data_IF_052493374623
#
_entry.id   IF_052493374623
#
_cell.length_a   1.000
_cell.length_b   1.000
_cell.length_c   1.000
_cell.angle_alpha   90.00
_cell.angle_beta   90.00
_cell.angle_gamma   90.00
#
_symmetry.space_group_name_H-M   'P 1'
#
loop_
_entity.id
_entity.type
_entity.pdbx_description
1 polymer ?
#
# COMPACT_ATOMS: atom_id res chain seq x y z
N UNK A 1 -11.05 17.63 -2.00
CA UNK A 1 -10.06 16.60 -1.04
C UNK A 1 -10.70 15.71 0.21
N UNK A 2 -10.28 14.67 -0.29
CA UNK A 2 -10.45 13.85 0.51
C UNK A 2 -9.67 12.95 1.50
N UNK A 3 -10.12 13.19 2.96
CA UNK A 3 -9.05 12.56 3.76
C UNK A 3 -9.20 11.27 3.88
N UNK A 4 -7.08 11.27 3.76
CA UNK A 4 -6.81 9.75 3.51
C UNK A 4 -6.75 8.90 5.16
N UNK A 5 -7.49 9.67 6.14
CA UNK A 5 -7.21 9.38 7.30
C UNK A 5 -8.19 7.78 7.30
N UNK A 6 -9.02 6.86 6.83
CA UNK A 6 -9.57 6.35 6.72
C UNK A 6 -9.09 5.02 6.15
N UNK A 7 -7.81 4.68 5.86
CA UNK A 7 -7.59 3.67 5.57
C UNK A 7 -7.94 2.16 6.62
N UNK A 8 -7.76 2.77 8.09
CA UNK A 8 -8.90 1.65 8.81
C UNK A 8 -9.65 1.64 9.68
N UNK A 9 -10.76 2.09 8.46
CA UNK A 9 -12.32 2.58 8.68
C UNK A 9 -12.46 1.34 8.36
N UNK A 10 -13.05 -0.01 8.98
CA UNK A 10 -14.15 -0.93 9.35
C UNK A 10 -13.28 -2.11 9.00
N UNK A 11 -13.36 -3.47 9.65
CA UNK A 11 -12.39 -4.38 9.15
C UNK A 11 -13.66 -5.38 8.53
N UNK A 12 -12.95 -5.09 7.58
CA UNK A 12 -13.88 -6.03 6.40
C UNK A 12 -13.75 -7.39 6.91
N UNK A 13 -15.10 -7.79 7.05
CA UNK A 13 -15.28 -9.30 7.62
C UNK A 13 -14.71 -10.27 6.53
N UNK A 14 -13.54 -10.72 6.70
CA UNK A 14 -12.84 -11.53 5.77
C UNK A 14 -14.05 -12.83 6.10
N UNK A 15 -14.62 -13.55 4.95
CA UNK A 15 -15.41 -14.45 4.99
C UNK A 15 -13.91 -15.80 5.39
N UNK A 16 -14.07 -15.93 6.49
CA UNK A 16 -13.16 -17.92 6.74
C UNK A 16 -14.13 -18.67 6.09
N UNK A 17 -13.32 -19.23 5.20
CA UNK A 17 -13.90 -20.66 4.69
C UNK A 17 -14.09 -21.41 5.55
N UNK A 18 -15.24 -22.53 5.74
CA UNK A 18 -14.93 -23.49 6.14
C UNK A 18 -14.21 -24.27 5.77
N UNK A 19 -13.07 -24.67 6.97
CA UNK A 19 -12.31 -25.60 7.26
C UNK A 19 -12.52 -26.51 7.64
N UNK A 20 -12.61 -27.71 6.82
CA UNK A 20 -12.78 -29.21 7.70
C UNK A 20 -11.63 -30.15 7.92
N UNK A 21 -11.11 -29.49 8.64
CA UNK A 21 -9.59 -29.49 9.28
C UNK A 21 -9.76 -29.87 11.01
N UNK A 22 -9.90 -31.07 11.42
CA UNK A 22 -10.17 -31.42 12.61
C UNK A 22 -8.52 -30.66 13.78
N UNK A 23 -7.13 -30.40 12.84
CA UNK A 23 -6.29 -30.11 13.67
C UNK A 23 -5.93 -28.53 13.59
N UNK A 24 -7.29 -27.99 12.73
CA UNK A 24 -7.28 -26.25 12.86
C UNK A 24 -7.80 -25.67 14.01
N UNK A 25 -7.27 -24.90 14.61
CA UNK A 25 -7.68 -24.15 15.90
C UNK A 25 -9.00 -23.43 15.37
N UNK A 26 -10.30 -23.61 15.82
CA UNK A 26 -11.71 -22.53 15.96
C UNK A 26 -11.64 -21.30 16.28
N UNK A 27 -11.30 -20.16 15.54
CA UNK A 27 -11.26 -18.81 16.22
C UNK A 27 -11.47 -18.00 15.17
N UNK A 28 -11.70 -16.72 15.42
CA UNK A 28 -11.32 -15.67 14.36
C UNK A 28 -10.46 -15.32 14.02
N UNK A 29 -9.80 -15.28 13.46
CA UNK A 29 -8.34 -14.67 12.63
C UNK A 29 -7.66 -12.99 13.66
N UNK A 30 -8.29 -12.47 14.35
CA UNK A 30 -8.01 -11.66 15.21
C UNK A 30 -7.70 -11.88 16.26
N UNK A 31 -8.72 -12.61 16.82
CA UNK A 31 -8.16 -13.00 18.18
C UNK A 31 -7.09 -14.42 18.29
N UNK A 32 -7.07 -15.04 16.73
CA UNK A 32 -5.81 -15.55 16.76
C UNK A 32 -4.15 -14.94 16.79
N UNK A 33 -4.72 -13.52 15.99
CA UNK A 33 -3.37 -12.98 15.96
C UNK A 33 -3.18 -12.52 17.15
N UNK A 34 -4.30 -11.73 18.04
CA UNK A 34 -4.59 -10.42 19.23
C UNK A 34 -3.47 -11.62 20.64
N UNK A 35 -4.22 -12.48 20.39
CA UNK A 35 -3.91 -13.27 21.69
C UNK A 35 -3.23 -14.64 21.74
N UNK A 36 -2.09 -15.07 20.80
CA UNK A 36 -1.54 -16.33 19.66
C UNK A 36 -1.91 -17.21 21.02
N UNK A 37 -1.67 -17.41 22.35
CA UNK A 37 -1.42 -18.08 23.60
C UNK A 37 -2.31 -19.11 23.67
N UNK A 38 -3.62 -18.47 23.78
CA UNK A 38 -4.79 -19.26 23.34
C UNK A 38 -5.09 -20.43 22.60
N UNK A 39 -4.20 -20.39 21.80
CA UNK A 39 -4.06 -21.07 20.56
C UNK A 39 -2.83 -22.18 20.41
N UNK A 40 -2.09 -22.29 21.26
CA UNK A 40 -0.79 -22.82 21.63
C UNK A 40 0.66 -21.90 20.63
N UNK A 41 -0.46 -20.87 19.80
CA UNK A 41 1.03 -20.59 19.30
C UNK A 41 1.56 -19.34 20.19
N UNK A 42 2.98 -19.03 19.56
CA UNK A 42 4.12 -17.67 20.49
C UNK A 42 3.45 -16.33 19.91
N UNK A 43 3.52 -15.47 20.92
CA UNK A 43 3.35 -14.37 20.65
C UNK A 43 4.83 -13.89 19.73
N UNK A 44 4.05 -13.31 18.45
CA UNK A 44 5.54 -12.54 17.34
C UNK A 44 5.02 -10.93 17.79
N UNK A 45 4.21 -10.47 18.73
CA UNK A 45 3.62 -9.45 18.46
C UNK A 45 5.01 -8.12 18.49
N UNK A 46 5.35 -7.38 17.90
CA UNK A 46 6.11 -6.31 18.44
C UNK A 46 5.40 -5.24 18.92
N UNK A 47 5.59 -4.96 19.95
CA UNK A 47 5.15 -3.31 20.66
C UNK A 47 5.43 -2.80 19.81
N UNK A 48 4.78 -1.93 19.16
CA UNK A 48 4.66 -0.09 18.68
C UNK A 48 4.87 0.95 19.54
N UNK A 49 6.02 1.58 20.01
CA UNK A 49 5.95 2.66 20.21
C UNK A 49 4.83 3.68 19.69
N UNK A 50 3.76 3.78 20.51
CA UNK A 50 2.91 4.99 19.55
C UNK A 50 3.20 6.16 19.66
N UNK A 51 4.08 6.54 20.49
CA UNK A 51 4.45 8.24 20.61
C UNK A 51 5.32 8.25 19.59
N UNK A 52 6.51 7.26 19.14
CA UNK A 52 6.75 7.43 17.39
C UNK A 52 6.15 7.22 16.36
N UNK A 53 5.41 6.41 16.40
CA UNK A 53 4.38 6.71 15.37
C UNK A 53 3.56 7.75 15.22
N UNK A 54 3.18 8.70 16.57
CA UNK A 54 2.25 9.57 16.15
C UNK A 54 2.95 10.74 15.90
N UNK A 55 4.59 10.77 16.34
CA UNK A 55 5.95 12.13 15.73
C UNK A 55 5.79 11.54 14.33
N UNK A 56 6.13 10.67 14.02
CA UNK A 56 6.34 10.00 12.49
C UNK A 56 5.09 11.00 11.65
N UNK A 57 3.92 10.36 12.16
CA UNK A 57 2.64 11.03 11.49
C UNK A 57 2.85 12.49 11.25
N UNK A 58 3.17 12.82 12.66
CA UNK A 58 2.95 14.40 12.53
C UNK A 58 3.85 15.41 11.74
N UNK A 59 5.27 14.46 11.55
CA UNK A 59 5.94 15.46 10.52
C UNK A 59 5.64 14.66 8.86
N UNK A 60 4.96 13.53 8.95
CA UNK A 60 4.73 13.18 7.39
C UNK A 60 3.62 14.56 6.29
N UNK A 61 4.79 15.01 6.11
CA UNK A 61 3.93 15.72 4.86
C UNK A 61 3.43 14.69 3.92
N UNK A 62 2.14 14.97 3.54
CA UNK A 62 1.84 14.56 2.22
C UNK A 62 2.03 15.70 1.43
N UNK A 63 3.11 15.24 0.30
CA UNK A 63 2.86 16.06 -0.91
C UNK A 63 2.05 16.03 -2.02
N UNK A 64 1.89 16.97 -2.01
CA UNK A 64 0.50 17.45 -3.63
C UNK A 64 0.64 16.39 -4.96
N UNK A 65 1.96 16.00 -4.83
CA UNK A 65 2.58 14.73 -6.44
C UNK A 65 3.23 13.98 -5.77
N UNK A 66 2.64 12.59 -6.54
CA UNK A 66 2.99 10.99 -6.20
C UNK A 66 4.68 11.03 -6.01
N UNK A 67 5.19 11.68 -6.74
CA UNK A 67 6.99 11.83 -6.59
C UNK A 67 7.15 13.63 -6.59
N UNK A 68 8.67 13.54 -6.83
CA UNK A 68 9.05 14.67 -7.03
C UNK A 68 8.39 15.55 -8.54
N UNK A 69 7.56 17.04 -7.86
CA UNK A 69 7.44 17.69 -8.74
C UNK A 69 8.01 17.51 -10.26
N UNK A 70 9.34 18.12 -10.22
CA UNK A 70 10.02 18.37 -11.49
C UNK A 70 9.63 16.64 -12.66
N UNK A 71 9.81 15.48 -12.03
CA UNK A 71 9.60 14.26 -12.74
C UNK A 71 8.19 13.96 -12.91
N UNK A 72 7.38 15.02 -11.56
CA UNK A 72 6.03 14.35 -12.43
C UNK A 72 5.50 15.20 -13.40
N UNK A 73 5.89 16.80 -13.81
CA UNK A 73 5.90 17.30 -15.18
C UNK A 73 6.47 16.55 -16.07
N UNK A 74 7.71 16.09 -15.92
CA UNK A 74 8.34 15.26 -17.08
C UNK A 74 7.25 14.10 -17.34
N UNK A 75 6.82 13.43 -16.75
CA UNK A 75 6.16 12.07 -16.89
C UNK A 75 4.86 12.94 -17.36
N UNK A 76 3.95 13.98 -17.44
CA UNK A 76 2.81 14.60 -17.96
C UNK A 76 2.99 14.83 -19.10
N UNK A 77 4.08 15.61 -19.13
CA UNK A 77 4.89 15.96 -20.51
C UNK A 77 4.87 14.80 -21.21
N UNK A 78 6.01 13.62 -21.29
CA UNK A 78 6.08 12.52 -21.93
C UNK A 78 4.42 11.59 -22.58
N UNK A 79 3.55 11.75 -21.39
CA UNK A 79 2.21 11.34 -21.46
C UNK A 79 1.82 12.15 -22.46
N UNK A 80 1.36 13.09 -22.39
CA UNK A 80 0.96 13.77 -23.80
C UNK A 80 1.85 14.12 -25.19
N UNK A 81 3.28 13.72 -25.25
CA UNK A 81 3.96 13.43 -26.29
C UNK A 81 3.36 12.28 -26.64
N UNK A 82 3.58 11.32 -26.25
CA UNK A 82 3.20 9.89 -26.90
C UNK A 82 2.03 9.18 -26.73
N UNK A 83 0.83 9.90 -25.98
CA UNK A 83 -0.33 9.44 -26.47
C UNK A 83 -0.64 8.44 -25.15
N UNK A 84 0.55 8.50 -24.11
CA UNK A 84 0.63 7.54 -22.58
C UNK A 84 -0.99 8.11 -21.84
N UNK A 85 -1.53 7.05 -21.60
CA UNK A 85 -3.04 7.65 -20.43
C UNK A 85 -2.67 6.67 -19.56
N UNK A 86 -3.53 7.49 -18.74
CA UNK A 86 -3.51 6.93 -16.94
C UNK A 86 -4.66 5.87 -17.18
N UNK A 87 -4.62 4.65 -16.48
CA UNK A 87 -5.69 3.56 -16.34
C UNK A 87 -5.70 3.37 -15.25
N UNK A 88 -7.24 2.76 -14.67
CA UNK A 88 -7.23 2.45 -13.51
C UNK A 88 -7.03 1.04 -13.28
N UNK A 89 -6.39 0.10 -14.39
CA UNK A 89 -5.94 -1.37 -14.25
C UNK A 89 -4.89 -1.18 -14.00
N UNK A 90 -4.61 -1.92 -12.82
CA UNK A 90 -3.28 -2.25 -12.21
C UNK A 90 -2.20 -2.99 -13.40
N UNK A 91 -2.76 -3.91 -13.95
CA UNK A 91 -1.25 -4.46 -15.24
C UNK A 91 -0.78 -2.40 -16.08
N UNK A 92 -1.73 -2.11 -16.78
CA UNK A 92 -1.74 -1.29 -17.83
C UNK A 92 -1.14 -0.21 -16.90
N UNK A 93 -1.51 0.53 -15.60
CA UNK A 93 -0.75 1.19 -15.09
C UNK A 93 0.47 0.74 -14.45
N UNK A 94 1.46 -0.63 -14.39
CA UNK A 94 2.49 -0.97 -14.20
C UNK A 94 3.13 -0.25 -15.69
N UNK A 95 2.94 -0.70 -16.77
CA UNK A 95 2.97 -0.78 -17.83
C UNK A 95 3.43 1.04 -18.49
N UNK A 96 2.45 1.46 -18.18
CA UNK A 96 2.52 3.25 -18.39
C UNK A 96 3.67 3.01 -17.26
N UNK A 97 3.93 3.03 -15.78
CA UNK A 97 5.04 3.18 -15.55
C UNK A 97 6.48 2.65 -16.13
N UNK A 98 6.94 1.59 -16.38
CA UNK A 98 7.51 0.84 -17.09
C UNK A 98 8.09 1.94 -18.27
N UNK A 99 7.22 2.53 -19.10
CA UNK A 99 7.12 2.86 -20.19
C UNK A 99 8.07 4.43 -20.48
N UNK A 100 7.68 4.84 -19.58
CA UNK A 100 7.82 6.87 -18.78
C UNK A 100 9.13 6.44 -18.02
N UNK A 101 9.18 5.29 -17.49
CA UNK A 101 10.69 5.08 -16.90
C UNK A 101 11.72 4.77 -17.38
N UNK A 102 11.43 4.27 -19.20
CA UNK A 102 12.34 3.90 -20.02
C UNK A 102 12.52 5.22 -20.81
N UNK A 103 11.75 5.91 -21.24
CA UNK A 103 11.67 6.95 -21.99
C UNK A 103 12.51 8.26 -21.25
N UNK A 104 12.68 8.52 -19.71
CA UNK A 104 13.52 9.00 -18.73
C UNK A 104 15.03 8.47 -18.97
N UNK A 105 15.23 7.66 -18.79
CA UNK A 105 16.43 7.27 -19.22
C UNK A 105 17.42 7.48 -20.32
N UNK A 106 16.52 7.20 -21.20
CA UNK A 106 16.73 7.43 -22.82
C UNK A 106 17.31 8.65 -22.85
N UNK A 107 16.76 9.92 -22.30
CA UNK A 107 16.87 11.22 -22.38
C UNK A 107 18.33 11.65 -21.57
N UNK A 108 18.31 10.41 -20.49
CA UNK A 108 19.41 11.38 -19.63
C UNK A 108 20.59 10.20 -20.10
N UNK A 109 20.73 9.26 -20.69
CA UNK A 109 22.20 8.70 -21.38
C UNK A 109 22.34 9.28 -22.65
N UNK A 110 21.91 10.46 -23.22
CA UNK A 110 22.40 11.57 -24.22
C UNK A 110 23.23 12.62 -23.59
#
# INVERSE_FOLDING_TARGET
MLNVVNIFKEPQMTIVRQIHNSRSPHGRPSILHAVPHLYGGRDCLHHVDLEKVQVCLDECVFEDFPCDEDVFHICVDLMSEYNLKLTNDVFETVNLYIALRQLINNELDH
#
